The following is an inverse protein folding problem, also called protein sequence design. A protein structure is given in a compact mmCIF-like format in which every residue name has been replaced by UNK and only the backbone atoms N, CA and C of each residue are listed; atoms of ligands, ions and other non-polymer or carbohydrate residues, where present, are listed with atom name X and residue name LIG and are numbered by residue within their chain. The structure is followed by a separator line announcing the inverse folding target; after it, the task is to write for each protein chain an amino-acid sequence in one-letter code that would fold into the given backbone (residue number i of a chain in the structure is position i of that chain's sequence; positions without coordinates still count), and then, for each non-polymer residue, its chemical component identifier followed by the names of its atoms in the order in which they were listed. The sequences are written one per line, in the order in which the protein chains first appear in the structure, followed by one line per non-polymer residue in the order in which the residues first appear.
data_IF_422792043365
#
_entry.id   IF_422792043365
#
_cell.length_a   1.000
_cell.length_b   1.000
_cell.length_c   1.000
_cell.angle_alpha   90.00
_cell.angle_beta   90.00
_cell.angle_gamma   90.00
#
_symmetry.space_group_name_H-M   'P 1'
#
loop_
_entity.id
_entity.type
_entity.pdbx_description
1 polymer ?
#
# COMPACT_ATOMS: atom_id res chain seq x y z
N UNK A 1 8.99 -4.97 8.27
CA UNK A 1 9.71 -5.70 9.71
C UNK A 1 10.42 -4.25 9.53
N UNK A 2 10.57 -3.41 9.77
CA UNK A 2 11.97 -2.65 9.93
C UNK A 2 11.98 -1.04 9.75
N UNK A 3 10.66 -0.56 9.33
CA UNK A 3 10.10 0.67 8.42
C UNK A 3 10.17 1.68 9.60
N UNK A 4 9.62 1.42 10.71
CA UNK A 4 10.04 2.66 12.00
C UNK A 4 11.22 2.69 11.73
N UNK A 5 12.15 1.39 12.03
CA UNK A 5 13.44 1.96 12.05
C UNK A 5 14.31 2.46 11.18
N UNK A 6 13.91 2.24 9.95
CA UNK A 6 14.52 3.12 9.32
C UNK A 6 13.90 4.41 9.13
N UNK A 7 12.90 5.00 9.54
CA UNK A 7 12.12 6.02 9.34
C UNK A 7 12.85 6.67 10.75
N UNK A 8 13.71 6.19 11.68
CA UNK A 8 13.92 6.28 13.17
C UNK A 8 12.68 7.10 14.40
N UNK A 9 11.92 5.63 14.19
CA UNK A 9 10.69 5.91 14.82
C UNK A 9 10.42 5.03 15.47
N UNK A 10 9.75 5.13 16.75
CA UNK A 10 8.82 3.67 17.10
C UNK A 10 8.26 2.66 17.08
N UNK A 11 7.52 1.59 17.03
CA UNK A 11 7.33 0.86 16.45
C UNK A 11 5.65 1.02 16.81
N UNK A 12 4.50 1.44 16.04
CA UNK A 12 3.19 1.48 16.40
C UNK A 12 2.60 -0.19 16.97
N UNK A 13 1.67 0.22 17.90
CA UNK A 13 0.49 -1.27 17.96
C UNK A 13 0.09 -1.41 16.39
N UNK A 14 0.05 -2.23 16.12
CA UNK A 14 -0.97 -2.98 14.83
C UNK A 14 -2.70 -2.40 14.86
N UNK A 15 -3.08 -2.31 14.28
CA UNK A 15 -4.57 -1.90 14.09
C UNK A 15 -5.42 -3.13 14.30
N UNK A 16 -5.36 -3.91 13.33
CA UNK A 16 -5.32 -5.28 14.21
C UNK A 16 -5.30 -5.64 15.34
N UNK A 17 -4.92 -5.09 16.12
CA UNK A 17 -4.93 -5.41 17.68
C UNK A 17 -5.82 -4.42 18.24
N UNK A 18 -6.34 -3.11 17.87
CA UNK A 18 -7.45 -2.38 18.09
C UNK A 18 -8.90 -2.71 17.84
N UNK A 19 -8.40 -3.65 16.88
CA UNK A 19 -10.30 -4.49 16.95
C UNK A 19 -10.38 -5.70 17.75
N UNK A 20 -9.47 -6.23 18.71
CA UNK A 20 -9.41 -7.25 19.40
C UNK A 20 -8.71 -8.51 18.38
N UNK A 21 -7.60 -8.02 17.96
CA UNK A 21 -6.85 -9.28 16.93
C UNK A 21 -8.13 -9.84 15.57
N UNK A 22 -7.15 -10.75 15.19
CA UNK A 22 -7.91 -11.65 13.58
C UNK A 22 -9.57 -12.27 14.42
N UNK A 23 -9.71 -12.87 15.94
CA UNK A 23 -11.07 -13.37 16.04
C UNK A 23 -11.82 -11.58 16.34
N UNK A 24 -11.39 -10.83 17.11
CA UNK A 24 -12.29 -9.88 17.15
C UNK A 24 -12.67 -8.94 16.12
N UNK A 25 -11.67 -8.68 14.81
CA UNK A 25 -11.89 -8.28 13.69
C UNK A 25 -13.32 -9.71 13.22
N UNK A 26 -12.83 -10.51 13.15
CA UNK A 26 -13.84 -11.92 12.45
C UNK A 26 -15.40 -11.41 13.08
N UNK A 27 -15.64 -11.24 14.42
CA UNK A 27 -16.85 -11.57 14.59
C UNK A 27 -17.55 -10.49 14.50
N UNK A 28 -16.78 -8.81 14.31
CA UNK A 28 -16.91 -7.68 14.16
C UNK A 28 -17.67 -7.62 12.17
N UNK A 29 -16.73 -8.15 11.70
CA UNK A 29 -17.29 -8.74 10.25
C UNK A 29 -18.37 -9.58 10.04
N UNK A 30 -18.68 -10.75 10.85
CA UNK A 30 -19.84 -11.06 10.94
C UNK A 30 -21.11 -10.81 11.28
N UNK A 31 -21.21 -9.52 12.38
CA UNK A 31 -22.05 -8.63 12.71
C UNK A 31 -22.52 -7.90 11.91
N UNK A 32 -21.68 -7.52 10.97
CA UNK A 32 -21.69 -6.58 10.41
C UNK A 32 -22.67 -6.95 9.09
N UNK A 33 -23.97 -5.96 8.57
CA UNK A 33 -24.76 -6.39 7.76
C UNK A 33 -24.64 -6.53 6.57
N UNK A 34 -24.84 -7.61 6.12
CA UNK A 34 -24.65 -8.54 4.52
C UNK A 34 -24.82 -7.49 3.90
N UNK A 35 -23.85 -7.13 3.03
CA UNK A 35 -24.17 -6.59 1.20
C UNK A 35 -25.58 -7.19 0.75
N UNK A 36 -26.68 -6.68 0.46
CA UNK A 36 -27.39 -7.43 -0.24
C UNK A 36 -27.10 -7.21 -1.69
N UNK A 37 -26.22 -8.05 -2.58
CA UNK A 37 -26.24 -7.76 -3.83
C UNK A 37 -27.77 -7.37 -4.32
N UNK A 38 -28.14 -6.68 -4.95
CA UNK A 38 -29.11 -6.54 -5.73
C UNK A 38 -28.77 -6.80 -6.57
N UNK A 39 -29.10 -8.45 -7.62
CA UNK A 39 -28.88 -8.64 -8.69
C UNK A 39 -30.02 -7.88 -9.39
N UNK A 40 -29.26 -6.20 -10.10
CA UNK A 40 -30.18 -5.58 -10.65
C UNK A 40 -31.02 -5.88 -12.01
N UNK A 41 -31.87 -6.57 -12.39
CA UNK A 41 -32.91 -6.24 -13.71
C UNK A 41 -32.65 -5.18 -13.75
N UNK A 42 -31.93 -4.50 -15.18
CA UNK A 42 -31.98 -3.21 -15.56
C UNK A 42 -33.58 -2.63 -15.83
N UNK A 43 -33.81 -1.94 -15.29
CA UNK A 43 -35.16 -1.28 -15.34
C UNK A 43 -34.56 0.19 -15.97
N UNK A 44 -34.68 0.87 -17.10
CA UNK A 44 -34.33 2.35 -17.57
C UNK A 44 -35.34 3.42 -16.71
N UNK A 45 -34.57 4.11 -16.01
CA UNK A 45 -35.64 4.96 -16.11
C UNK A 45 -34.23 6.35 -15.56
N UNK A 46 -33.95 7.17 -15.34
CA UNK A 46 -32.80 8.63 -15.58
C UNK A 46 -33.72 9.10 -14.15
N UNK A 47 -32.64 8.84 -13.46
CA UNK A 47 -32.15 10.20 -12.05
C UNK A 47 -31.37 10.00 -11.90
N UNK A 48 -31.28 11.51 -11.84
CA UNK A 48 -29.64 12.05 -11.33
C UNK A 48 -29.84 11.63 -9.71
N UNK A 49 -29.33 10.56 -9.01
CA UNK A 49 -29.01 10.41 -8.01
C UNK A 49 -27.58 10.33 -7.27
N UNK A 50 -26.92 11.39 -6.81
CA UNK A 50 -26.01 11.21 -6.11
C UNK A 50 -25.23 9.89 -5.61
N UNK A 51 -23.54 9.10 -5.75
CA UNK A 51 -23.58 8.26 -5.45
C UNK A 51 -24.08 8.18 -3.86
N UNK A 52 -24.41 6.96 -3.58
CA UNK A 52 -24.70 6.83 -2.03
C UNK A 52 -23.28 6.25 -1.40
N UNK A 53 -23.22 6.86 -0.50
CA UNK A 53 -21.68 6.65 0.14
C UNK A 53 -21.94 5.64 1.03
N UNK A 54 -21.39 4.37 0.22
CA UNK A 54 -21.45 3.34 1.11
C UNK A 54 -20.69 3.22 2.42
N UNK A 55 -21.51 3.15 2.97
CA UNK A 55 -21.68 3.02 4.68
C UNK A 55 -20.11 1.62 4.95
N UNK A 56 -19.07 1.88 5.57
CA UNK A 56 -18.12 0.97 6.30
C UNK A 56 -19.10 -0.01 7.09
N UNK A 57 -17.98 -1.21 6.86
CA UNK A 57 -18.43 -1.97 7.70
C UNK A 57 -17.77 -2.29 8.98
N UNK A 58 -16.62 -1.60 9.11
CA UNK A 58 -16.19 -1.33 10.58
C UNK A 58 -16.31 -0.06 10.87
N UNK A 59 -16.00 1.10 10.05
CA UNK A 59 -15.91 2.36 10.78
C UNK A 59 -17.60 3.08 10.56
N UNK A 60 -18.08 3.82 11.20
CA UNK A 60 -19.34 4.46 11.74
C UNK A 60 -19.22 5.88 10.83
N UNK A 61 -17.79 6.24 10.76
CA UNK A 61 -17.19 7.82 10.53
C UNK A 61 -16.18 7.84 9.42
N UNK A 62 -16.03 8.85 8.62
CA UNK A 62 -14.81 9.13 8.75
C UNK A 62 -13.50 9.56 9.45
N UNK A 63 -12.29 8.96 9.88
CA UNK A 63 -11.33 8.82 10.55
C UNK A 63 -10.35 9.62 10.38
N UNK A 64 -9.80 10.55 11.18
CA UNK A 64 -8.26 10.99 11.20
C UNK A 64 -7.48 9.99 11.97
N UNK A 65 -6.15 10.75 11.51
CA UNK A 65 -5.39 9.73 12.47
C UNK A 65 -5.33 10.25 14.32
N UNK A 66 -5.96 11.45 14.26
CA UNK A 66 -6.15 11.92 15.85
C UNK A 66 -7.31 11.37 16.72
N UNK A 67 -8.14 10.13 15.75
CA UNK A 67 -9.21 9.25 15.99
C UNK A 67 -8.61 8.06 16.67
N UNK A 68 -7.82 7.70 16.44
CA UNK A 68 -6.56 6.74 17.20
C UNK A 68 -5.68 6.75 18.69
N UNK A 69 -5.77 5.97 19.54
CA UNK A 69 -5.13 6.41 20.37
C UNK A 69 -3.12 6.77 19.96
N UNK A 70 -3.03 7.20 20.55
CA UNK A 70 -1.87 7.48 20.31
C UNK A 70 -0.84 6.17 20.08
N UNK A 71 -0.46 5.31 20.64
CA UNK A 71 0.26 3.71 21.05
C UNK A 71 -0.08 2.86 19.25
N UNK A 72 -1.17 3.80 18.38
CA UNK A 72 -0.95 3.18 16.96
C UNK A 72 -0.39 3.93 15.90
N UNK A 73 -0.60 5.13 16.46
CA UNK A 73 0.24 6.01 15.18
C UNK A 73 1.51 6.69 16.00
N UNK A 74 2.58 6.08 15.13
CA UNK A 74 4.14 7.41 15.26
C UNK A 74 4.55 8.72 14.04
N UNK A 75 4.84 9.56 15.13
CA UNK A 75 5.01 10.79 14.24
C UNK A 75 6.02 11.57 14.51
N UNK A 76 6.87 11.90 13.18
CA UNK A 76 8.26 12.17 13.38
C UNK A 76 8.14 12.90 12.01
N UNK A 77 8.63 14.11 12.14
CA UNK A 77 9.16 15.77 10.72
C UNK A 77 7.97 15.39 9.82
N UNK A 78 6.34 15.74 10.18
CA UNK A 78 5.27 15.27 9.54
C UNK A 78 4.84 14.01 8.66
N UNK A 79 5.67 12.99 8.88
CA UNK A 79 5.44 11.80 8.88
C UNK A 79 4.60 10.89 9.48
N UNK A 80 3.74 10.53 9.35
CA UNK A 80 2.57 9.56 10.25
C UNK A 80 3.17 8.16 9.58
N UNK A 81 3.34 7.01 10.82
CA UNK A 81 3.61 5.73 10.28
C UNK A 81 2.55 4.92 11.11
N UNK A 82 1.66 4.14 10.36
CA UNK A 82 0.85 3.16 11.03
C UNK A 82 0.99 1.30 10.81
N UNK A 83 0.35 0.56 11.93
CA UNK A 83 0.76 -0.57 10.91
C UNK A 83 -0.26 -1.04 11.00
N UNK A 84 -0.71 -1.79 10.27
CA UNK A 84 -2.08 -2.51 10.03
C UNK A 84 -2.19 -3.90 10.93
N UNK A 85 -1.24 -4.90 10.67
CA UNK A 85 -1.07 -5.79 11.07
C UNK A 85 -0.20 -6.78 10.73
N UNK A 86 0.37 -7.73 11.47
CA UNK A 86 1.41 -8.56 11.44
C UNK A 86 1.03 -10.02 11.91
N UNK A 87 1.46 -11.07 11.10
CA UNK A 87 1.58 -12.19 12.27
C UNK A 87 2.67 -12.52 12.90
N UNK A 88 1.95 -12.67 13.99
CA UNK A 88 2.88 -12.85 15.67
C UNK A 88 3.06 -14.16 15.88
N UNK A 89 2.49 -14.90 15.57
CA UNK A 89 2.58 -16.60 16.09
C UNK A 89 2.65 -17.61 14.59
N UNK A 90 2.90 -18.96 14.77
CA UNK A 90 2.97 -19.77 14.16
C UNK A 90 1.67 -19.97 13.88
N UNK A 91 0.64 -20.46 13.15
CA UNK A 91 -1.02 -20.71 13.00
C UNK A 91 -1.97 -19.72 13.02
N UNK A 92 -1.38 -18.67 12.87
CA UNK A 92 -2.35 -17.41 13.03
C UNK A 92 -3.15 -17.83 11.58
N UNK A 93 -2.84 -18.05 10.39
CA UNK A 93 -3.41 -18.45 9.39
C UNK A 93 -3.21 -17.35 8.50
N UNK A 94 -4.42 -16.86 7.27
CA UNK A 94 -3.91 -16.21 6.25
C UNK A 94 -3.58 -14.49 6.54
N UNK A 95 -3.06 -13.78 5.84
CA UNK A 95 -2.95 -12.38 6.41
C UNK A 95 -4.44 -11.83 5.45
N UNK A 96 -5.53 -12.56 4.71
CA UNK A 96 -6.21 -11.92 4.24
C UNK A 96 -7.35 -10.84 5.14
N UNK A 97 -7.44 -10.84 6.07
CA UNK A 97 -8.46 -9.74 7.06
C UNK A 97 -7.87 -8.56 7.17
N UNK A 98 -6.01 -8.79 7.25
CA UNK A 98 -5.60 -7.40 7.26
C UNK A 98 -5.83 -6.76 5.91
N UNK A 99 -5.63 -7.41 4.58
CA UNK A 99 -5.99 -6.94 3.37
C UNK A 99 -7.32 -6.30 3.39
N UNK A 100 -8.38 -6.63 3.89
CA UNK A 100 -9.92 -6.21 4.34
C UNK A 100 -9.70 -4.97 5.03
N UNK A 101 -8.72 -5.10 6.24
CA UNK A 101 -9.32 -4.07 7.47
C UNK A 101 -8.04 -2.82 6.63
N UNK A 102 -7.20 -3.27 6.05
CA UNK A 102 -6.19 -1.67 5.23
C UNK A 102 -7.33 -1.04 4.16
N UNK A 103 -8.03 -1.92 3.51
CA UNK A 103 -8.97 -1.31 2.54
C UNK A 103 -9.80 -0.38 3.10
N UNK A 104 -10.66 -0.93 4.12
CA UNK A 104 -12.10 -0.37 5.12
C UNK A 104 -11.57 1.02 5.40
N UNK A 105 -9.95 1.23 6.35
CA UNK A 105 -9.33 1.91 6.97
C UNK A 105 -9.48 2.96 5.82
N UNK A 106 -8.82 2.92 4.09
CA UNK A 106 -8.28 3.75 3.39
C UNK A 106 -9.62 4.34 3.06
N UNK A 107 -10.52 3.66 2.82
CA UNK A 107 -11.90 3.99 2.63
C UNK A 107 -12.54 5.41 3.46
N UNK A 108 -12.41 4.92 4.31
CA UNK A 108 -12.86 5.76 5.61
C UNK A 108 -11.49 6.78 6.20
N UNK A 109 -10.46 6.83 5.67
CA UNK A 109 -9.87 8.18 6.15
C UNK A 109 -9.91 9.50 5.68
N UNK A 110 -9.96 10.42 6.78
CA UNK A 110 -9.42 11.71 5.96
C UNK A 110 -8.60 12.24 5.69
N UNK A 111 -8.57 12.55 4.49
CA UNK A 111 -7.13 13.02 3.94
C UNK A 111 -7.49 14.46 3.40
N UNK A 112 -6.77 15.35 3.87
CA UNK A 112 -6.77 16.60 2.92
C UNK A 112 -5.85 16.63 1.52
N UNK A 113 -6.18 17.61 0.67
CA UNK A 113 -5.82 17.67 -0.46
C UNK A 113 -4.33 17.44 -0.74
N UNK A 114 -3.44 17.91 0.10
CA UNK A 114 -1.75 17.81 -0.03
C UNK A 114 -1.22 16.67 0.73
N UNK A 115 -2.48 15.59 0.96
CA UNK A 115 -1.38 14.29 1.96
C UNK A 115 -1.40 13.39 0.99
N UNK A 116 -0.45 12.46 1.05
CA UNK A 116 -0.09 11.13 0.45
C UNK A 116 -0.06 10.10 1.37
N UNK A 117 -0.84 9.06 0.61
CA UNK A 117 -0.36 7.99 1.46
C UNK A 117 0.07 7.03 0.66
N UNK A 118 1.19 6.28 1.46
CA UNK A 118 2.28 5.12 1.52
C UNK A 118 1.74 4.03 1.47
N UNK A 119 1.17 2.93 0.72
CA UNK A 119 1.12 1.28 1.31
C UNK A 119 2.17 0.93 1.35
N UNK A 120 2.94 0.20 2.23
CA UNK A 120 3.56 -0.75 2.14
C UNK A 120 3.41 -1.91 2.15
N UNK A 121 3.27 -2.97 0.82
CA UNK A 121 2.57 -4.05 0.72
C UNK A 121 4.29 -5.57 0.58
N UNK A 122 3.86 -6.10 1.09
CA UNK A 122 4.49 -7.36 0.61
C UNK A 122 4.41 -7.60 -0.78
N UNK A 123 5.78 -8.38 -2.03
CA UNK A 123 5.81 -8.33 -2.64
C UNK A 123 4.99 -9.62 -3.08
N UNK A 124 4.12 -9.69 -3.91
CA UNK A 124 3.08 -10.93 -4.36
C UNK A 124 1.83 -9.97 -5.09
N UNK A 125 1.46 -10.91 -5.90
CA UNK A 125 -0.05 -10.32 -7.14
C UNK A 125 -1.02 -10.88 -6.05
N UNK A 126 -0.89 -11.74 -4.85
CA UNK A 126 -1.89 -12.16 -4.38
C UNK A 126 -2.97 -11.37 -3.94
N UNK A 127 -2.32 -9.76 -3.88
CA UNK A 127 -3.21 -9.12 -3.12
C UNK A 127 -3.74 -7.92 -3.89
N UNK A 128 -3.63 -8.29 -5.62
CA UNK A 128 -4.22 -7.57 -6.76
C UNK A 128 -5.44 -8.43 -6.85
N UNK A 129 -5.25 -9.88 -6.84
CA UNK A 129 -6.19 -10.74 -7.32
C UNK A 129 -7.86 -10.57 -6.26
N UNK A 130 -7.10 -9.94 -4.83
CA UNK A 130 -8.54 -9.17 -3.94
C UNK A 130 -9.27 -8.48 -3.99
N UNK A 131 -8.63 -7.25 -5.32
CA UNK A 131 -9.70 -5.85 -5.29
C UNK A 131 -9.58 -4.98 -4.06
N UNK A 132 -7.86 -5.15 -3.52
CA UNK A 132 -7.49 -4.23 -2.53
C UNK A 132 -7.37 -2.78 -3.30
N UNK A 133 -6.76 -3.24 -4.99
CA UNK A 133 -6.21 -2.12 -5.44
C UNK A 133 -7.19 -0.56 -6.07
N UNK A 134 -8.44 -1.17 -6.01
CA UNK A 134 -9.32 -0.28 -6.77
C UNK A 134 -9.59 1.01 -6.28
N UNK A 135 -9.22 1.17 -5.12
CA UNK A 135 -8.83 2.41 -4.17
C UNK A 135 -7.70 3.11 -4.01
N UNK A 136 -6.66 2.65 -4.87
CA UNK A 136 -5.61 3.68 -5.12
C UNK A 136 -5.09 4.32 -6.06
N UNK A 137 -4.81 5.68 -6.38
CA UNK A 137 -4.20 6.83 -7.32
C UNK A 137 -3.69 5.94 -8.13
N UNK A 138 -2.80 5.32 -7.80
CA UNK A 138 -0.99 4.06 -8.47
C UNK A 138 -0.59 3.51 -7.65
N UNK A 139 0.06 2.60 -8.79
CA UNK A 139 0.98 1.60 -7.51
C UNK A 139 2.35 1.66 -8.19
N UNK A 140 3.13 1.87 -7.18
CA UNK A 140 4.57 1.67 -7.74
C UNK A 140 4.91 -0.02 -7.13
N UNK A 141 5.80 -0.52 -8.52
CA UNK A 141 6.50 -1.49 -8.64
C UNK A 141 7.65 -1.28 -8.08
N UNK A 142 8.65 -2.01 -7.24
CA UNK A 142 9.94 -1.61 -7.07
C UNK A 142 10.73 -3.01 -7.53
N UNK A 143 11.89 -3.30 -8.65
CA UNK A 143 12.09 -3.85 -9.30
C UNK A 143 13.39 -3.90 -9.25
N UNK A 144 13.93 -5.16 -8.31
CA UNK A 144 15.08 -5.42 -8.37
C UNK A 144 16.00 -6.58 -9.19
N UNK A 145 17.18 -6.45 -9.72
CA UNK A 145 17.80 -7.34 -10.68
C UNK A 145 17.81 -8.50 -10.44
N UNK A 146 16.77 -9.19 -10.39
CA UNK A 146 16.61 -10.75 -9.93
C UNK A 146 15.34 -11.05 -11.29
N UNK A 147 15.67 -12.33 -11.89
CA UNK A 147 14.54 -12.78 -12.43
C UNK A 147 13.18 -12.90 -12.32
N UNK A 148 12.81 -13.19 -10.79
CA UNK A 148 11.62 -13.42 -10.28
C UNK A 148 11.05 -11.78 -10.40
N UNK A 149 11.52 -10.83 -9.82
CA UNK A 149 11.17 -9.61 -10.00
C UNK A 149 11.21 -8.76 -10.93
N UNK A 150 11.58 -9.15 -12.10
CA UNK A 150 11.65 -8.82 -13.81
C UNK A 150 10.63 -9.75 -13.87
N UNK A 151 10.24 -11.03 -13.93
CA UNK A 151 8.82 -11.78 -13.99
C UNK A 151 7.77 -11.22 -13.53
N UNK A 152 7.91 -10.13 -12.36
CA UNK A 152 6.75 -10.12 -11.60
C UNK A 152 6.36 -8.63 -12.16
N UNK A 153 6.70 -7.82 -12.55
CA UNK A 153 6.60 -6.39 -13.45
C UNK A 153 5.93 -6.82 -14.19
N UNK A 154 5.85 -7.63 -15.39
CA UNK A 154 5.51 -7.91 -16.11
C UNK A 154 3.72 -8.66 -16.26
N UNK A 155 3.61 -9.19 -15.20
CA UNK A 155 2.27 -9.33 -14.57
C UNK A 155 2.08 -8.52 -13.57
N UNK A 156 2.22 -7.23 -13.41
CA UNK A 156 1.88 -6.39 -12.32
C UNK A 156 1.24 -4.83 -13.80
N UNK A 157 2.17 -5.20 -14.89
CA UNK A 157 1.78 -4.44 -15.89
C UNK A 157 0.02 -4.39 -17.02
N UNK A 158 0.48 -6.14 -16.91
CA UNK A 158 -0.59 -6.60 -17.41
C UNK A 158 -1.97 -6.57 -16.29
N UNK A 159 -1.95 -6.54 -14.92
CA UNK A 159 -2.74 -6.48 -14.04
C UNK A 159 -3.45 -4.70 -13.93
N UNK A 160 -2.86 -3.58 -14.04
CA UNK A 160 -3.01 -2.37 -14.66
C UNK A 160 -3.75 -2.61 -15.43
N UNK A 161 -3.35 -2.79 -16.66
CA UNK A 161 -4.07 -2.51 -17.77
C UNK A 161 -5.43 -3.44 -17.62
N UNK A 162 -5.69 -4.57 -17.46
CA UNK A 162 -7.23 -5.02 -16.57
C UNK A 162 -8.35 -4.40 -15.54
N UNK A 163 -7.22 -4.23 -14.36
CA UNK A 163 -7.88 -3.12 -13.78
C UNK A 163 -8.22 -1.45 -13.99
N UNK A 164 -7.84 -1.02 -14.86
CA UNK A 164 -7.28 0.35 -15.00
C UNK A 164 -6.88 1.26 -14.32
N UNK A 165 -5.84 0.66 -13.63
CA UNK A 165 -5.03 0.98 -12.57
C UNK A 165 -3.67 1.59 -12.81
N UNK A 166 -3.18 2.64 -12.79
CA UNK A 166 -1.91 3.16 -12.93
C UNK A 166 -1.03 2.72 -12.34
N UNK A 167 -0.15 1.66 -12.88
CA UNK A 167 1.23 1.00 -12.79
C UNK A 167 2.38 1.48 -12.90
N UNK A 168 3.37 2.10 -12.25
CA UNK A 168 4.83 2.76 -12.75
C UNK A 168 5.77 1.72 -11.82
N UNK A 169 6.83 1.58 -12.49
CA UNK A 169 8.33 0.93 -12.21
C UNK A 169 9.44 1.88 -11.68
N UNK A 170 9.67 1.38 -10.39
CA UNK A 170 10.83 1.81 -9.90
C UNK A 170 11.62 0.75 -10.20
N UNK A 171 12.79 0.99 -11.27
CA UNK A 171 14.18 -0.22 -10.68
C UNK A 171 15.14 0.31 -9.75
N UNK A 172 15.52 -1.10 -9.02
CA UNK A 172 16.37 -0.81 -7.93
C UNK A 172 17.44 -1.35 -8.14
N UNK A 173 18.55 -1.03 -7.08
CA UNK A 173 20.15 -1.53 -7.16
C UNK A 173 20.33 -1.71 -8.59
N UNK A 174 20.45 -0.67 -9.36
CA UNK A 174 20.91 -0.39 -11.00
C UNK A 174 22.13 -0.34 -10.43
N UNK A 175 23.01 -1.19 -11.76
CA UNK A 175 24.32 -1.11 -12.01
C UNK A 175 24.33 -0.68 -13.70
N UNK A 176 25.22 -0.41 -13.85
CA UNK A 176 25.83 0.38 -15.56
C UNK A 176 25.36 -0.59 -16.15
N UNK A 177 26.48 -1.84 -16.28
CA UNK A 177 26.45 -3.22 -16.74
C UNK A 177 24.72 -4.18 -16.85
N UNK A 178 23.84 -3.96 -16.23
CA UNK A 178 22.56 -4.68 -16.02
C UNK A 178 21.81 -3.47 -16.53
N UNK A 179 21.73 -2.41 -16.24
CA UNK A 179 21.06 -1.41 -16.68
C UNK A 179 19.79 -1.83 -17.91
N UNK A 180 20.70 -1.78 -19.00
CA UNK A 180 19.46 -1.96 -20.21
C UNK A 180 18.92 -3.15 -20.55
N UNK A 181 19.69 -4.31 -19.69
CA UNK A 181 18.59 -5.53 -19.72
C UNK A 181 17.74 -5.21 -18.68
N UNK A 182 17.73 -4.51 -17.47
CA UNK A 182 16.67 -4.59 -16.56
C UNK A 182 15.50 -3.56 -17.37
N UNK A 183 15.63 -2.81 -18.63
CA UNK A 183 14.76 -1.42 -19.00
C UNK A 183 14.14 -2.33 -20.04
N UNK A 184 14.79 -3.16 -20.83
CA UNK A 184 14.73 -4.42 -21.58
C UNK A 184 13.28 -5.03 -21.19
N UNK A 185 13.48 -5.34 -20.36
CA UNK A 185 12.78 -6.38 -19.30
C UNK A 185 11.45 -6.01 -18.30
N UNK A 186 11.36 -4.64 -18.21
CA UNK A 186 9.85 -3.83 -17.85
C UNK A 186 8.77 -2.96 -18.78
N UNK A 187 7.89 -2.25 -18.98
CA UNK A 187 7.45 -1.64 -19.83
C UNK A 187 8.35 -0.34 -19.34
N UNK A 188 9.20 0.18 -20.25
CA UNK A 188 9.90 1.92 -19.71
C UNK A 188 9.28 2.94 -20.35
N UNK A 189 8.63 2.94 -20.42
CA UNK A 189 7.50 4.29 -20.93
C UNK A 189 6.73 4.21 -19.12
N UNK A 190 7.29 3.49 -18.65
CA UNK A 190 6.64 3.12 -17.45
C UNK A 190 7.27 3.67 -16.07
N UNK A 191 8.54 3.87 -16.20
CA UNK A 191 9.97 3.44 -15.71
C UNK A 191 9.74 5.06 -15.05
N UNK A 192 9.76 5.17 -13.54
CA UNK A 192 9.61 6.89 -13.23
C UNK A 192 10.74 6.98 -12.00
N UNK A 193 11.71 5.82 -12.00
CA UNK A 193 12.88 6.19 -11.40
C UNK A 193 13.68 4.90 -11.48
N UNK A 194 15.14 5.17 -11.49
CA UNK A 194 16.10 3.94 -11.63
C UNK A 194 16.81 4.08 -10.22
N UNK A 195 17.05 3.75 -9.16
CA UNK A 195 18.04 3.37 -7.97
C UNK A 195 19.16 3.28 -8.05
N UNK A 196 20.37 3.34 -8.52
CA UNK A 196 21.36 2.64 -8.16
C UNK A 196 21.91 1.83 -7.03
N UNK A 197 22.49 0.62 -7.35
CA UNK A 197 22.91 0.60 -5.55
C UNK A 197 23.83 1.01 -4.90
N UNK A 198 23.46 1.27 -3.78
CA UNK A 198 23.98 2.09 -2.87
C UNK A 198 24.79 0.89 -1.28
N UNK A 199 26.12 0.83 -1.32
CA UNK A 199 26.69 -0.02 -0.10
C UNK A 199 26.04 0.94 1.06
N UNK A 200 26.09 2.26 1.57
CA UNK A 200 25.55 2.98 2.17
C UNK A 200 24.19 2.28 3.02
N UNK A 201 23.10 2.51 1.96
CA UNK A 201 21.85 2.33 2.21
C UNK A 201 21.85 0.44 2.74
N UNK A 202 22.21 -0.28 2.09
CA UNK A 202 22.97 -1.40 2.47
C UNK A 202 23.61 -1.56 3.76
N UNK A 203 24.09 -1.03 4.45
CA UNK A 203 25.10 -1.02 5.41
C UNK A 203 23.99 -0.73 6.41
N UNK A 204 23.44 0.51 6.60
CA UNK A 204 22.39 1.21 7.36
C UNK A 204 20.92 0.33 7.58
N UNK A 205 20.85 0.03 6.59
CA UNK A 205 19.88 -1.30 6.64
C UNK A 205 19.75 -2.49 7.28
N UNK A 206 21.19 -3.39 7.19
CA UNK A 206 21.90 -4.14 7.80
C UNK A 206 21.79 -4.18 9.35
N UNK A 207 22.00 -3.11 9.73
CA UNK A 207 22.38 -2.04 11.54
C UNK A 207 20.46 -1.87 12.25
N UNK A 208 19.88 -1.79 10.81
CA UNK A 208 18.31 -1.37 11.78
C UNK A 208 18.72 0.15 11.65
N UNK A 209 19.32 1.16 11.26
CA UNK A 209 19.10 2.23 11.69
C UNK A 209 18.57 2.88 10.96
N UNK A 210 18.21 4.54 11.40
CA UNK A 210 17.74 5.40 10.06
C UNK A 210 18.28 5.65 9.43
N UNK A 211 17.47 5.92 8.47
CA UNK A 211 18.28 6.10 6.74
C UNK A 211 18.13 7.59 6.47
N UNK A 212 19.08 8.04 7.09
CA UNK A 212 19.05 9.59 6.42
C UNK A 212 20.10 10.00 5.14
N UNK A 213 19.42 10.25 4.58
CA UNK A 213 20.23 9.67 2.74
C UNK A 213 19.34 10.72 2.53
N UNK A 214 20.32 11.66 1.73
CA UNK A 214 19.06 12.66 0.46
C UNK A 214 19.62 11.93 -1.24
N UNK A 215 18.53 10.94 -2.06
CA UNK A 215 18.90 10.49 -2.96
C UNK A 215 18.16 11.34 -3.86
N UNK A 216 18.72 12.11 -5.12
CA UNK A 216 17.89 12.60 -6.15
C UNK A 216 17.26 12.47 -6.46
N UNK A 217 17.20 10.71 -7.04
CA UNK A 217 15.98 10.14 -7.68
C UNK A 217 15.39 9.67 -6.83
N UNK A 218 15.14 9.95 -5.96
CA UNK A 218 13.72 9.84 -4.76
C UNK A 218 13.17 11.29 -4.98
N UNK A 219 14.06 12.09 -4.62
CA UNK A 219 13.38 13.66 -4.91
C UNK A 219 12.65 13.57 -5.91
N UNK A 220 13.03 13.42 -7.38
CA UNK A 220 12.34 12.90 -8.38
C UNK A 220 11.22 12.45 -8.90
N UNK A 221 10.95 10.91 -7.92
CA UNK A 221 9.82 10.37 -7.60
C UNK A 221 9.00 10.84 -7.17
N UNK A 222 9.10 11.93 -5.82
CA UNK A 222 8.54 12.27 -4.91
C UNK A 222 7.92 13.81 -5.54
N UNK A 223 8.60 14.40 -6.66
CA UNK A 223 8.01 15.41 -7.33
C UNK A 223 7.05 14.67 -8.63
N UNK A 224 7.44 13.44 -9.09
CA UNK A 224 6.29 12.84 -9.79
C UNK A 224 4.97 12.29 -9.28
N UNK A 225 5.37 11.57 -7.79
CA UNK A 225 3.90 11.54 -7.22
C UNK A 225 3.52 12.94 -6.78
N UNK A 226 3.58 13.85 -6.45
CA UNK A 226 3.25 15.05 -6.63
C UNK A 226 1.99 15.55 -7.75
N UNK A 227 2.34 15.23 -8.69
CA UNK A 227 2.00 15.63 -9.89
C UNK A 227 0.98 14.62 -10.48
N UNK A 228 1.12 13.19 -9.98
CA UNK A 228 -0.01 12.16 -10.88
C UNK A 228 -1.92 12.10 -10.37
#
# INVERSE_FOLDING_TARGET
YGLHSQLGMGAPKDLMGYFGGKTGFKEKQRAAPKKTQFLGLAASGSTSGQPAQQKSRFFDKRWSFSDLPPEFVEEKDGVKLMAVGKIHNFGEGCACPMGVLTREFLENLDLGKDDLVIVDTEAGTEHFGRGVDKDFDLILVVVDPSYESLRLSKKFDEFGEQCGCKVYFVLNKVEPDIREEMLASVNCTNVVAEIPERREIFKTSLKGKELNLELDEIKKLAEFLRKS
#
